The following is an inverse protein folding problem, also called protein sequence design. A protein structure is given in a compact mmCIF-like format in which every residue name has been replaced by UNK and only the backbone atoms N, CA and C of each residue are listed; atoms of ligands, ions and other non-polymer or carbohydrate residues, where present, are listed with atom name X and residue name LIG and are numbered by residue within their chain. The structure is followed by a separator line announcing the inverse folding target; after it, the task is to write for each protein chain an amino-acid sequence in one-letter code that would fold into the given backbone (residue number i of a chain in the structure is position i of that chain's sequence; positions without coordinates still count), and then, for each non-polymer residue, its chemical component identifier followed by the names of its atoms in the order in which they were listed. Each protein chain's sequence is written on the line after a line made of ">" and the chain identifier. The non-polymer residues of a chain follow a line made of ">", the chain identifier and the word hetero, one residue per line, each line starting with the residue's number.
data_IF_496321764504
#
_entry.id   IF_496321764504
#
_cell.length_a   1.000
_cell.length_b   1.000
_cell.length_c   1.000
_cell.angle_alpha   90.00
_cell.angle_beta   90.00
_cell.angle_gamma   90.00
#
_symmetry.space_group_name_H-M   'P 1'
#
loop_
_entity.id
_entity.type
_entity.pdbx_description
1 polymer ?
#
# COMPACT_ATOMS: atom_id res chain seq x y z
N UNK A 1 0.23 1.86 22.60
CA UNK A 1 -0.59 0.53 21.75
C UNK A 1 -2.10 0.93 20.97
N UNK A 2 -2.75 1.66 21.62
CA UNK A 2 -4.15 1.44 21.09
C UNK A 2 -4.90 1.96 20.12
N UNK A 3 -4.37 3.26 19.88
CA UNK A 3 -4.63 4.24 18.85
C UNK A 3 -4.25 4.19 17.43
N UNK A 4 -3.31 3.41 16.91
CA UNK A 4 -2.58 3.32 15.98
C UNK A 4 -3.27 1.80 15.25
N UNK A 5 -3.49 1.59 15.86
CA UNK A 5 -4.79 -0.12 15.63
C UNK A 5 -5.59 0.67 14.96
N UNK A 6 -6.12 1.74 15.61
CA UNK A 6 -7.49 2.37 15.30
C UNK A 6 -7.75 3.28 13.83
N UNK A 7 -6.78 3.53 13.37
CA UNK A 7 -7.00 4.06 11.73
C UNK A 7 -6.58 3.28 10.94
N UNK A 8 -5.50 2.43 10.92
CA UNK A 8 -5.78 1.52 10.14
C UNK A 8 -7.17 0.18 10.30
N UNK A 9 -7.58 0.42 11.28
CA UNK A 9 -9.42 -0.67 11.36
C UNK A 9 -10.17 0.09 11.40
N UNK A 10 -10.00 2.20 11.60
CA UNK A 10 -11.38 2.74 10.65
C UNK A 10 -11.39 3.29 9.23
N UNK A 11 -10.27 3.22 8.57
CA UNK A 11 -10.22 3.02 7.44
C UNK A 11 -10.53 1.67 6.88
N UNK A 12 -9.97 0.61 6.97
CA UNK A 12 -10.75 -1.04 6.60
C UNK A 12 -12.40 -1.48 7.15
N UNK A 13 -12.74 -0.77 8.67
CA UNK A 13 -13.64 -1.00 8.55
C UNK A 13 -15.46 -0.10 7.54
N UNK A 14 -14.56 1.15 7.01
CA UNK A 14 -15.46 1.57 6.17
C UNK A 14 -15.33 1.26 4.88
N UNK A 15 -14.58 -0.04 4.54
CA UNK A 15 -15.11 -0.74 3.57
C UNK A 15 -16.34 -2.11 3.33
N UNK A 16 -16.26 -2.36 4.56
CA UNK A 16 -17.35 -3.27 5.28
C UNK A 16 -18.43 -2.46 4.94
N UNK A 17 -19.10 -1.75 4.47
CA UNK A 17 -20.15 -0.98 4.92
C UNK A 17 -20.60 -0.79 3.54
N UNK A 18 -20.48 -1.43 2.20
CA UNK A 18 -20.95 -1.22 1.23
C UNK A 18 -21.82 -2.24 0.79
N UNK A 19 -21.25 -3.63 1.01
CA UNK A 19 -22.29 -4.39 0.49
C UNK A 19 -22.90 -5.08 1.88
N UNK A 20 -23.98 -5.21 2.31
CA UNK A 20 -24.99 -5.65 2.99
C UNK A 20 -25.95 -5.89 1.37
N UNK A 21 -25.48 -7.30 1.30
CA UNK A 21 -26.85 -8.50 0.27
C UNK A 21 -26.80 -9.69 1.36
N UNK A 22 -27.65 -10.14 1.82
CA UNK A 22 -27.98 -11.02 2.55
C UNK A 22 -27.05 -12.31 1.98
N UNK A 23 -26.36 -12.89 3.19
CA UNK A 23 -25.99 -14.39 2.98
C UNK A 23 -26.80 -14.84 4.50
N UNK A 24 -27.33 -16.17 3.86
CA UNK A 24 -27.43 -16.70 4.90
C UNK A 24 -27.02 -18.23 4.90
N UNK A 25 -27.00 -17.94 7.03
CA UNK A 25 -26.47 -18.95 7.56
C UNK A 25 -26.40 -20.21 6.96
N UNK A 26 -25.78 -21.21 6.68
CA UNK A 26 -25.56 -22.19 6.33
C UNK A 26 -24.64 -23.15 7.92
N UNK A 27 -25.11 -23.90 8.42
CA UNK A 27 -24.47 -24.69 9.58
C UNK A 27 -24.22 -25.91 9.05
N UNK A 28 -22.50 -26.52 8.30
CA UNK A 28 -22.47 -27.33 8.59
C UNK A 28 -20.96 -27.64 8.99
N UNK A 29 -20.38 -28.66 9.61
CA UNK A 29 -19.64 -29.23 10.24
C UNK A 29 -18.60 -28.74 10.60
N UNK A 30 -17.44 -29.32 11.48
CA UNK A 30 -16.40 -29.06 11.95
C UNK A 30 -15.94 -30.44 11.44
N UNK A 31 -15.06 -30.26 10.63
CA UNK A 31 -13.82 -31.60 10.56
C UNK A 31 -12.59 -30.66 10.94
N UNK A 32 -12.18 -31.79 12.06
CA UNK A 32 -10.78 -31.13 12.46
C UNK A 32 -9.94 -32.31 11.44
N UNK A 33 -9.40 -31.63 10.26
CA UNK A 33 -7.92 -31.42 9.85
C UNK A 33 -7.07 -30.64 10.21
N UNK A 34 -5.89 -30.86 11.25
CA UNK A 34 -4.74 -30.42 11.42
C UNK A 34 -4.18 -30.40 9.80
N UNK A 35 -4.44 -29.48 9.21
CA UNK A 35 -3.12 -29.07 8.31
C UNK A 35 -2.10 -28.67 8.58
N UNK A 36 -1.06 -29.62 8.66
CA UNK A 36 0.51 -29.12 8.80
C UNK A 36 0.96 -28.25 7.62
N UNK A 37 1.21 -27.18 8.15
CA UNK A 37 1.84 -25.91 7.45
C UNK A 37 2.68 -26.58 6.87
N UNK A 38 3.15 -27.04 5.74
CA UNK A 38 4.22 -27.69 4.95
C UNK A 38 5.35 -26.55 4.48
N UNK A 39 6.03 -25.79 5.17
CA UNK A 39 6.83 -24.86 5.53
C UNK A 39 7.55 -24.52 4.19
N UNK A 40 8.10 -25.62 3.68
CA UNK A 40 8.40 -25.63 1.59
C UNK A 40 7.45 -25.29 1.04
N UNK A 41 5.96 -24.69 1.25
CA UNK A 41 5.92 -24.12 0.26
C UNK A 41 5.75 -22.66 0.31
N UNK A 42 6.21 -22.07 1.49
CA UNK A 42 6.76 -20.78 1.70
C UNK A 42 7.61 -19.83 1.36
N UNK A 43 8.64 -20.91 0.51
CA UNK A 43 9.66 -19.75 -0.10
C UNK A 43 9.03 -19.95 -1.62
N UNK A 44 8.28 -20.32 -2.02
CA UNK A 44 7.59 -20.20 -3.48
C UNK A 44 6.67 -18.96 -3.65
N UNK A 45 5.72 -19.01 -2.18
CA UNK A 45 4.97 -17.77 -2.18
C UNK A 45 5.06 -16.27 -2.76
N UNK A 46 6.28 -15.88 -2.71
CA UNK A 46 6.83 -14.73 -3.31
C UNK A 46 6.55 -14.49 -4.79
N UNK A 47 6.99 -15.18 -5.40
CA UNK A 47 6.95 -15.35 -6.83
C UNK A 47 5.67 -15.54 -7.40
N UNK A 48 4.76 -16.19 -7.13
CA UNK A 48 3.11 -16.19 -7.20
C UNK A 48 2.49 -15.23 -6.72
N UNK A 49 2.51 -14.81 -5.51
CA UNK A 49 1.81 -13.76 -4.73
C UNK A 49 2.39 -12.44 -6.03
N UNK A 50 3.31 -11.63 -5.93
CA UNK A 50 3.78 -10.98 -7.30
C UNK A 50 2.94 -10.78 -8.48
N UNK A 51 3.38 -12.32 -8.90
CA UNK A 51 2.54 -12.49 -10.44
C UNK A 51 1.16 -12.20 -10.40
N UNK A 52 0.44 -12.85 -9.31
CA UNK A 52 -1.20 -12.54 -9.38
C UNK A 52 -1.41 -11.06 -9.03
N UNK A 53 -0.71 -10.42 -8.09
CA UNK A 53 -1.16 -8.60 -7.74
C UNK A 53 -0.67 -8.56 -9.74
N UNK A 54 0.23 -8.81 -10.29
CA UNK A 54 0.04 -8.24 -11.84
C UNK A 54 -0.96 -8.38 -12.75
N UNK A 55 -1.74 -9.75 -12.52
CA UNK A 55 -2.18 -9.86 -13.76
C UNK A 55 -4.08 -9.01 -13.41
N UNK A 56 -4.08 -9.37 -11.89
CA UNK A 56 -5.20 -8.42 -10.76
C UNK A 56 -4.95 -7.00 -11.50
N UNK A 57 -3.77 -6.96 -11.46
CA UNK A 57 -3.71 -5.05 -11.96
C UNK A 57 -4.16 -5.27 -13.16
N UNK A 58 -3.04 -6.19 -14.41
CA UNK A 58 -3.98 -6.05 -15.51
C UNK A 58 -5.12 -6.15 -16.17
N UNK A 59 -6.25 -6.91 -15.20
CA UNK A 59 -7.52 -6.60 -15.27
C UNK A 59 -8.49 -5.35 -15.11
N UNK A 60 -7.43 -4.93 -14.00
CA UNK A 60 -8.11 -3.42 -13.61
C UNK A 60 -7.69 -2.59 -14.59
N UNK A 61 -6.75 -2.76 -15.24
CA UNK A 61 -6.56 -1.88 -16.51
C UNK A 61 -7.23 -1.90 -17.73
N UNK A 62 -7.68 -3.03 -18.09
CA UNK A 62 -8.89 -3.43 -18.78
C UNK A 62 -10.28 -3.03 -18.32
N UNK A 63 -10.29 -3.22 -17.30
CA UNK A 63 -11.59 -3.12 -16.68
C UNK A 63 -11.70 -2.16 -15.41
N UNK A 64 -11.44 -0.70 -15.33
CA UNK A 64 -11.62 0.04 -14.32
C UNK A 64 -12.45 0.73 -13.63
N UNK A 65 -12.86 -0.78 -12.40
CA UNK A 65 -14.03 0.12 -11.84
C UNK A 65 -13.36 -0.62 -10.39
N UNK A 66 -14.67 -0.39 -9.66
CA UNK A 66 -14.34 -1.00 -7.84
C UNK A 66 -14.24 -2.17 -7.72
N UNK A 67 -14.60 -3.25 -8.29
CA UNK A 67 -14.75 -4.51 -8.34
C UNK A 67 -13.39 -4.97 -8.51
N UNK A 68 -12.99 -4.90 -9.44
CA UNK A 68 -11.73 -5.51 -10.27
C UNK A 68 -10.55 -4.85 -9.29
N UNK A 69 -10.80 -3.16 -9.01
CA UNK A 69 -9.69 -2.47 -7.47
C UNK A 69 -10.08 -3.56 -6.28
N UNK A 70 -11.12 -3.91 -5.77
CA UNK A 70 -11.48 -4.48 -4.75
C UNK A 70 -10.21 -6.57 -4.81
N UNK A 71 -10.95 -6.53 -5.79
CA UNK A 71 -10.00 -7.98 -6.40
C UNK A 71 -8.81 -7.90 -6.21
N UNK A 72 -7.88 -6.68 -7.08
CA UNK A 72 -6.72 -7.12 -6.47
C UNK A 72 -6.10 -6.30 -5.16
N UNK A 73 -6.90 -5.65 -4.38
CA UNK A 73 -6.66 -4.87 -2.94
C UNK A 73 -6.99 -6.40 -2.13
N UNK A 74 -7.64 -7.44 -2.29
CA UNK A 74 -8.16 -8.59 -1.78
C UNK A 74 -6.61 -9.38 -1.66
N UNK A 75 -5.70 -9.62 -2.71
CA UNK A 75 -4.72 -10.41 -2.36
C UNK A 75 -3.19 -9.24 -1.83
N UNK A 76 -3.34 -8.10 -1.58
CA UNK A 76 -2.76 -7.41 -0.54
C UNK A 76 -3.10 -7.48 0.71
N UNK A 77 -4.54 -8.30 1.03
CA UNK A 77 -5.12 -8.04 1.83
C UNK A 77 -4.86 -9.55 2.73
N UNK A 78 -4.84 -10.43 1.75
CA UNK A 78 -4.66 -11.66 2.50
C UNK A 78 -3.05 -11.99 2.37
N UNK A 79 -2.22 -11.28 2.02
CA UNK A 79 -0.91 -11.25 2.42
C UNK A 79 -0.47 -10.12 3.47
N UNK A 80 -1.23 -9.58 4.17
CA UNK A 80 -0.67 -8.06 5.13
C UNK A 80 0.11 -7.32 5.07
N UNK A 81 0.09 -6.89 3.49
CA UNK A 81 0.84 -6.31 3.14
C UNK A 81 0.83 -4.99 2.24
N UNK A 82 -0.39 -4.43 2.91
CA UNK A 82 -1.44 -3.30 2.13
C UNK A 82 -0.53 -2.38 1.25
N UNK A 83 0.63 -1.97 2.46
CA UNK A 83 1.06 -0.74 1.82
C UNK A 83 1.70 -0.83 0.50
N UNK A 84 2.32 -1.71 0.43
CA UNK A 84 2.83 -2.55 -1.00
C UNK A 84 2.36 -1.97 -1.76
N UNK A 85 0.94 -2.11 -2.10
CA UNK A 85 -0.10 -1.73 -3.27
C UNK A 85 -0.31 -0.33 -3.43
N UNK A 86 0.89 0.63 -2.91
CA UNK A 86 1.17 2.30 -3.13
C UNK A 86 0.97 2.52 -4.69
N UNK A 87 2.10 1.69 -5.23
CA UNK A 87 1.71 2.17 -6.73
C UNK A 87 0.25 1.90 -7.88
N UNK A 88 0.02 0.85 -7.35
CA UNK A 88 -1.18 -0.09 -7.62
C UNK A 88 -2.22 1.17 -7.45
N UNK A 89 -2.13 1.66 -6.17
CA UNK A 89 -3.57 2.45 -5.85
C UNK A 89 -3.47 4.10 -6.26
N UNK A 90 -2.10 4.38 -6.65
CA UNK A 90 -1.80 5.81 -7.33
C UNK A 90 -2.26 6.07 -8.65
N UNK A 91 -2.26 4.69 -9.36
CA UNK A 91 -2.25 4.71 -11.09
C UNK A 91 -3.98 4.53 -11.09
N UNK A 92 -4.80 3.26 -9.67
CA UNK A 92 -6.07 3.44 -9.98
C UNK A 92 -6.56 4.30 -9.49
N UNK A 93 -6.43 5.46 -8.88
CA UNK A 93 -6.93 6.56 -8.20
C UNK A 93 -7.13 7.92 -9.44
N UNK A 94 -5.77 7.72 -9.55
CA UNK A 94 -5.18 8.86 -10.50
C UNK A 94 -5.34 9.17 -12.04
N UNK A 95 -5.16 7.65 -12.62
CA UNK A 95 -5.25 7.47 -13.92
C UNK A 95 -6.17 7.03 -14.58
N UNK A 96 -6.90 6.03 -13.49
CA UNK A 96 -7.82 4.89 -13.80
C UNK A 96 -9.27 5.52 -13.20
N UNK A 97 -8.97 6.61 -12.47
CA UNK A 97 -9.60 7.68 -11.91
C UNK A 97 -10.79 6.47 -11.28
N UNK A 98 -10.46 5.23 -10.45
CA UNK A 98 -11.21 4.66 -9.56
C UNK A 98 -11.39 5.68 -7.85
N UNK A 99 -11.92 6.02 -7.58
CA UNK A 99 -12.45 6.78 -6.28
C UNK A 99 -12.05 6.42 -5.20
N UNK A 100 -12.33 5.04 -4.98
CA UNK A 100 -11.97 4.29 -3.41
C UNK A 100 -10.36 3.88 -3.59
N UNK A 101 -9.71 4.04 -4.35
CA UNK A 101 -8.47 3.90 -4.68
C UNK A 101 -7.67 4.94 -3.94
N UNK A 102 -8.29 6.20 -3.70
CA UNK A 102 -7.98 7.53 -2.94
C UNK A 102 -7.70 6.99 -1.27
N UNK A 103 -8.59 6.71 -0.78
CA UNK A 103 -8.48 6.13 0.41
C UNK A 103 -7.23 5.70 1.16
N UNK A 104 -6.75 4.57 -0.03
CA UNK A 104 -5.81 3.49 0.10
C UNK A 104 -4.72 4.20 -0.30
N UNK A 105 -4.49 5.43 -1.40
CA UNK A 105 -2.86 6.40 -1.27
C UNK A 105 -3.12 6.88 0.06
N UNK A 106 -3.84 7.80 0.38
CA UNK A 106 -3.76 8.43 1.69
C UNK A 106 -3.11 7.71 3.25
N UNK A 107 -3.93 6.22 3.22
CA UNK A 107 -3.47 4.87 4.10
C UNK A 107 -2.00 5.01 3.63
N UNK A 108 -1.60 4.90 2.87
CA UNK A 108 -0.16 4.15 2.53
C UNK A 108 0.99 5.60 2.70
N UNK A 109 0.17 6.74 2.38
CA UNK A 109 1.12 7.84 2.57
C UNK A 109 0.93 8.07 3.96
N UNK A 110 0.23 8.17 4.85
CA UNK A 110 0.48 8.73 6.14
C UNK A 110 1.03 7.59 6.80
N UNK A 111 2.03 6.52 6.31
CA UNK A 111 2.47 5.68 7.74
C UNK A 111 4.08 6.26 7.81
N UNK A 112 4.25 7.30 6.76
CA UNK A 112 5.69 7.98 6.93
C UNK A 112 5.71 8.97 7.59
N UNK A 113 4.26 9.68 8.02
CA UNK A 113 4.72 11.01 9.75
C UNK A 113 4.91 11.16 10.38
N UNK A 114 5.64 10.13 10.83
CA UNK A 114 6.88 10.37 12.21
C UNK A 114 7.97 10.98 11.58
N UNK A 115 8.27 11.33 10.90
CA UNK A 115 9.55 12.71 10.95
C UNK A 115 8.79 14.11 10.51
N UNK A 116 9.25 14.87 11.76
CA UNK A 116 9.00 15.65 11.50
C UNK A 116 8.99 16.97 10.37
N UNK A 117 10.63 16.59 9.80
CA UNK A 117 11.45 17.11 8.80
C UNK A 117 11.12 17.33 7.55
N UNK A 118 10.57 15.57 7.38
CA UNK A 118 10.18 15.43 6.11
C UNK A 118 8.93 14.51 5.78
N UNK A 119 7.75 14.41 6.75
CA UNK A 119 6.83 13.72 7.14
C UNK A 119 5.62 15.01 6.07
N UNK A 120 6.05 16.78 6.53
CA UNK A 120 4.45 17.19 6.08
C UNK A 120 4.33 17.50 4.65
N UNK A 121 5.21 17.30 3.15
CA UNK A 121 4.38 17.30 2.34
C UNK A 121 3.46 16.27 2.24
N UNK A 122 3.91 14.68 3.05
CA UNK A 122 3.50 13.52 2.59
C UNK A 122 1.81 13.46 3.47
N UNK A 123 1.81 14.29 4.47
CA UNK A 123 0.45 14.39 5.18
C UNK A 123 -0.45 15.33 4.61
N UNK A 124 0.33 16.43 3.94
CA UNK A 124 -0.60 17.68 3.07
C UNK A 124 -1.67 16.35 2.02
N UNK A 125 -0.26 15.71 1.31
CA UNK A 125 -0.99 15.07 0.19
C UNK A 125 -1.92 13.87 0.69
N UNK A 126 -1.58 13.10 1.76
CA UNK A 126 -2.16 12.28 2.16
C UNK A 126 -3.64 12.89 2.48
N UNK A 127 -3.78 14.19 2.98
CA UNK A 127 -4.94 14.74 3.69
C UNK A 127 -5.67 15.35 2.08
N UNK A 128 -5.03 15.36 1.09
CA UNK A 128 -5.71 15.85 0.03
C UNK A 128 -6.35 15.33 -1.18
N UNK A 129 -6.07 13.49 -1.03
CA UNK A 129 -6.15 12.33 -1.41
C UNK A 129 -7.64 12.02 -0.33
N UNK A 130 -7.29 12.04 0.56
CA UNK A 130 -9.11 11.86 1.69
C UNK A 130 -9.79 12.74 1.77
N UNK A 131 -9.50 14.36 1.47
CA UNK A 131 -10.84 15.40 0.67
C UNK A 131 -11.11 14.91 -0.63
N UNK A 132 -10.39 14.29 -1.53
CA UNK A 132 -11.12 14.20 -2.85
C UNK A 132 -11.85 12.56 -3.23
N UNK A 133 -11.22 12.07 -2.07
CA UNK A 133 -12.11 10.46 -1.97
C UNK A 133 -13.55 11.23 -1.37
N UNK A 134 -13.16 11.61 -0.18
CA UNK A 134 -14.45 12.21 0.91
C UNK A 134 -16.17 13.05 -0.04
N UNK A 135 -15.27 14.16 -0.85
CA UNK A 135 -15.90 14.39 -2.05
C UNK A 135 -16.31 13.78 -2.86
N UNK A 136 -15.65 12.74 -3.96
CA UNK A 136 -16.67 11.64 -4.96
C UNK A 136 -17.30 10.78 -4.05
N UNK A 137 -17.10 10.05 -3.35
CA UNK A 137 -17.94 9.19 -2.08
C UNK A 137 -19.37 9.84 -1.41
N UNK A 138 -19.07 10.91 -0.85
CA UNK A 138 -20.18 11.13 -0.33
C UNK A 138 -20.77 10.61 1.13
N UNK A 139 -19.39 10.28 1.08
CA UNK A 139 -19.15 9.07 2.45
C UNK A 139 -19.59 10.22 3.94
N UNK A 140 -21.16 9.07 4.48
CA UNK A 140 -21.25 10.14 4.95
C UNK A 140 -20.65 10.37 6.64
N UNK A 141 -19.49 9.30 7.32
CA UNK A 141 -17.97 9.96 7.71
C UNK A 141 -17.41 10.52 7.35
N UNK A 142 -17.07 11.05 6.22
CA UNK A 142 -16.14 11.78 5.50
C UNK A 142 -15.16 12.79 6.26
N UNK A 143 -16.24 13.38 6.67
CA UNK A 143 -15.73 14.75 7.23
C UNK A 143 -15.01 14.45 8.82
N UNK A 144 -15.41 13.50 9.33
CA UNK A 144 -14.96 12.71 10.79
C UNK A 144 -13.74 12.39 10.54
N UNK A 145 -13.77 11.85 9.09
CA UNK A 145 -11.94 10.96 9.03
C UNK A 145 -11.41 11.97 8.72
N UNK A 146 -11.32 12.85 8.23
CA UNK A 146 -10.79 14.21 7.84
C UNK A 146 -10.16 14.59 9.04
N UNK A 147 -11.00 15.34 9.66
CA UNK A 147 -10.96 16.25 10.91
C UNK A 147 -9.96 15.06 11.84
N UNK A 148 -10.26 13.80 12.35
CA UNK A 148 -9.69 12.79 12.76
C UNK A 148 -7.96 12.92 12.27
N UNK A 149 -8.23 13.04 10.86
CA UNK A 149 -6.53 12.73 10.27
C UNK A 149 -5.97 13.92 10.45
N UNK A 150 -6.60 14.97 10.44
CA UNK A 150 -6.23 16.43 10.57
C UNK A 150 -5.18 16.98 12.07
N UNK A 151 -6.00 16.05 13.12
CA UNK A 151 -5.86 16.34 14.45
C UNK A 151 -4.76 15.24 14.97
N UNK A 152 -4.08 14.64 14.05
CA UNK A 152 -3.02 13.61 14.41
C UNK A 152 -1.56 14.53 14.29
N UNK A 153 -0.92 14.02 15.61
CA UNK A 153 0.30 14.67 15.28
C UNK A 153 1.81 13.73 14.62
N UNK A 154 2.30 14.37 14.11
CA UNK A 154 3.50 13.80 13.32
C UNK A 154 4.14 12.61 13.85
N UNK A 155 4.37 12.78 15.37
CA UNK A 155 4.80 11.74 16.32
C UNK A 155 4.35 10.91 16.38
N UNK A 156 3.00 10.60 16.21
CA UNK A 156 2.47 9.31 16.61
C UNK A 156 1.95 8.36 15.87
N UNK A 157 2.24 8.29 14.50
CA UNK A 157 2.53 7.71 13.11
C UNK A 157 3.46 6.33 13.59
N UNK A 158 3.80 5.79 13.46
CA UNK A 158 4.52 4.80 13.43
C UNK A 158 4.46 3.70 12.18
N UNK A 159 5.73 3.72 11.41
CA UNK A 159 5.11 2.46 10.62
C UNK A 159 5.19 1.28 11.44
N UNK A 160 4.53 0.00 10.62
CA UNK A 160 3.87 -1.00 10.95
C UNK A 160 5.04 -1.72 10.62
N UNK A 161 6.32 -2.00 11.20
CA UNK A 161 6.93 -2.84 11.10
C UNK A 161 6.74 -4.31 11.19
N UNK A 162 6.85 -5.46 10.15
CA UNK A 162 6.51 -6.89 10.48
C UNK A 162 7.35 -7.45 11.64
N UNK A 163 6.70 -8.17 12.39
CA UNK A 163 7.46 -8.84 13.29
C UNK A 163 8.50 -9.93 12.52
N UNK A 164 9.52 -10.19 12.72
CA UNK A 164 10.46 -10.85 12.56
C UNK A 164 10.52 -12.00 13.46
N UNK A 165 9.80 -13.28 12.89
CA UNK A 165 10.37 -14.79 13.17
C UNK A 165 11.71 -15.31 13.19
N UNK A 166 12.34 -16.50 13.78
CA UNK A 166 13.41 -17.36 13.34
C UNK A 166 13.11 -17.63 12.19
N UNK A 167 12.04 -18.33 11.86
CA UNK A 167 11.81 -18.63 10.59
C UNK A 167 11.68 -17.61 9.47
N UNK A 168 11.95 -16.32 10.00
CA UNK A 168 11.28 -15.30 8.59
C UNK A 168 11.70 -15.16 7.60
N UNK A 169 11.97 -15.36 6.37
CA UNK A 169 12.55 -15.07 4.96
C UNK A 169 13.67 -13.90 5.04
N UNK A 170 14.73 -14.28 4.21
CA UNK A 170 15.37 -13.20 4.00
C UNK A 170 14.62 -12.02 3.45
N UNK A 171 13.77 -12.11 2.28
CA UNK A 171 12.99 -10.93 2.03
C UNK A 171 12.08 -10.01 3.07
N UNK A 172 11.80 -11.16 3.66
CA UNK A 172 10.68 -10.41 5.10
C UNK A 172 12.14 -9.99 6.30
N UNK A 173 12.95 -10.21 6.18
CA UNK A 173 13.98 -9.35 7.00
C UNK A 173 14.15 -8.08 6.58
N UNK A 174 14.91 -8.14 5.40
CA UNK A 174 15.26 -6.95 4.21
C UNK A 174 14.03 -6.00 4.14
N UNK A 175 12.64 -6.50 4.08
CA UNK A 175 11.56 -5.78 4.25
C UNK A 175 12.01 -4.98 5.32
N UNK A 176 11.42 -5.76 6.78
CA UNK A 176 11.34 -4.89 8.61
C UNK A 176 12.86 -4.18 8.39
N UNK A 177 14.20 -4.69 8.14
CA UNK A 177 15.07 -3.19 8.27
C UNK A 177 15.10 -2.30 7.44
N UNK A 178 14.18 -2.16 6.22
CA UNK A 178 14.35 -0.98 5.27
C UNK A 178 13.13 0.02 5.80
N UNK A 179 12.17 -0.18 6.98
CA UNK A 179 10.90 0.13 7.21
C UNK A 179 11.81 0.85 8.69
N UNK A 180 12.87 0.41 9.19
CA UNK A 180 13.48 0.57 10.50
C UNK A 180 14.96 1.80 9.81
N UNK A 181 14.69 1.80 8.38
CA UNK A 181 16.13 3.05 8.16
C UNK A 181 17.02 2.51 7.95
N UNK A 182 16.97 1.24 8.02
CA UNK A 182 18.31 0.40 7.49
C UNK A 182 18.88 0.33 5.58
N UNK A 183 19.72 1.08 5.78
CA UNK A 183 20.18 1.38 4.25
C UNK A 183 20.90 0.66 3.59
N UNK A 184 21.70 -0.57 4.63
CA UNK A 184 21.97 -1.86 3.81
C UNK A 184 20.61 -2.86 3.42
N UNK A 185 19.73 -2.88 4.52
CA UNK A 185 18.67 -3.73 3.93
C UNK A 185 17.87 -3.16 2.57
N UNK A 186 17.62 -1.99 2.78
CA UNK A 186 17.29 -1.76 1.72
C UNK A 186 17.91 -1.39 0.05
N UNK A 187 19.19 -1.82 0.04
CA UNK A 187 19.69 -1.67 -1.27
C UNK A 187 19.57 -3.21 -0.98
N UNK A 188 20.02 -4.21 -0.02
CA UNK A 188 19.39 -5.62 -0.78
C UNK A 188 18.23 -5.90 -0.90
N UNK A 189 17.41 -5.20 -0.58
CA UNK A 189 16.21 -6.00 -0.77
C UNK A 189 15.70 -4.71 -2.36
N UNK A 190 15.95 -3.78 -2.81
CA UNK A 190 16.09 -3.58 -4.64
C UNK A 190 16.80 -4.06 -4.88
N UNK A 191 17.97 -4.65 -5.13
CA UNK A 191 18.63 -5.76 -5.96
C UNK A 191 17.56 -6.69 -5.99
N UNK A 192 17.29 -7.66 -4.82
CA UNK A 192 16.12 -8.41 -4.80
C UNK A 192 15.03 -8.26 -5.50
N UNK A 193 15.00 -7.34 -5.60
CA UNK A 193 13.47 -6.88 -5.91
C UNK A 193 13.65 -6.00 -7.17
N UNK A 194 14.32 -6.03 -7.90
CA UNK A 194 14.94 -5.33 -9.39
C UNK A 194 13.95 -6.15 -10.12
N UNK A 195 13.73 -7.42 -10.43
CA UNK A 195 13.05 -8.03 -11.41
C UNK A 195 12.13 -7.49 -11.68
N UNK A 196 11.48 -8.31 -13.10
CA UNK A 196 10.32 -7.83 -13.77
C UNK A 196 9.15 -7.68 -12.87
N UNK A 197 8.63 -8.28 -12.21
CA UNK A 197 7.20 -7.97 -11.38
C UNK A 197 7.54 -7.60 -10.14
N UNK A 198 8.45 -7.76 -9.33
CA UNK A 198 8.80 -7.09 -7.86
C UNK A 198 9.17 -5.64 -7.75
N UNK A 199 9.87 -5.23 -8.80
CA UNK A 199 9.99 -3.78 -8.58
C UNK A 199 9.22 -2.53 -8.20
N UNK A 200 7.45 -2.92 -8.50
CA UNK A 200 6.33 -2.49 -8.11
C UNK A 200 6.61 -1.78 -6.52
N UNK A 201 6.71 -3.15 -6.15
CA UNK A 201 6.28 -3.04 -4.35
C UNK A 201 7.67 -2.63 -4.21
N UNK A 202 8.84 -2.35 -4.41
CA UNK A 202 9.86 -1.34 -3.85
C UNK A 202 9.58 0.26 -4.00
N UNK A 203 8.30 0.39 -4.51
CA UNK A 203 8.11 1.76 -4.44
C UNK A 203 7.28 2.29 -2.92
N UNK A 204 6.90 1.24 -2.44
CA UNK A 204 6.66 1.64 -1.16
C UNK A 204 7.74 1.55 0.31
N UNK A 205 8.73 1.13 -0.21
CA UNK A 205 10.30 1.34 0.84
C UNK A 205 10.80 2.05 0.00
N UNK A 206 10.95 2.12 -1.08
CA UNK A 206 11.68 3.72 -1.49
C UNK A 206 11.19 4.66 -1.09
N UNK A 207 10.02 5.15 -0.52
CA UNK A 207 8.87 5.96 -0.52
C UNK A 207 9.04 6.56 0.98
N UNK A 208 9.22 5.04 1.92
CA UNK A 208 9.45 5.24 3.30
C UNK A 208 11.32 5.87 4.01
N UNK A 209 12.17 5.24 3.06
CA UNK A 209 13.33 5.79 2.95
C UNK A 209 13.46 6.89 2.43
N UNK A 210 12.87 7.19 1.55
CA UNK A 210 12.99 8.92 1.13
C UNK A 210 12.65 9.72 2.24
N UNK A 211 11.21 9.24 2.19
CA UNK A 211 10.31 10.47 3.04
C UNK A 211 10.96 10.23 4.62
N UNK A 212 11.09 9.61 5.24
CA UNK A 212 10.96 9.34 6.69
C UNK A 212 12.68 9.39 6.92
N UNK A 213 13.25 8.82 6.51
CA UNK A 213 14.92 8.45 6.74
C UNK A 213 15.34 9.81 5.69
N UNK A 214 14.94 10.93 4.94
CA UNK A 214 16.02 11.27 4.27
C UNK A 214 16.92 10.83 3.31
N UNK A 215 17.09 9.62 2.74
CA UNK A 215 17.84 8.71 1.77
C UNK A 215 17.85 9.15 0.79
N UNK A 216 18.51 10.12 0.08
CA UNK A 216 18.48 10.31 -0.89
C UNK A 216 18.10 9.42 -2.36
N UNK A 217 19.42 8.74 -2.47
CA UNK A 217 19.15 7.66 -3.54
C UNK A 217 17.51 6.79 -3.49
N UNK A 218 16.79 7.08 -2.60
CA UNK A 218 15.72 6.25 -2.32
C UNK A 218 14.75 7.44 -3.25
N UNK A 219 15.00 8.66 -3.10
CA UNK A 219 14.46 10.11 -4.16
C UNK A 219 14.15 9.58 -5.56
N UNK A 220 15.38 9.16 -5.76
CA UNK A 220 15.47 8.76 -6.85
C UNK A 220 14.66 7.45 -7.70
N UNK A 221 14.90 6.46 -6.79
CA UNK A 221 13.98 5.32 -6.92
C UNK A 221 12.78 5.35 -6.88
N UNK A 222 11.70 6.34 -6.25
CA UNK A 222 10.78 6.53 -6.78
C UNK A 222 10.33 6.93 -7.58
N UNK A 223 11.11 8.17 -8.19
CA UNK A 223 10.85 8.45 -9.79
C UNK A 223 11.00 7.62 -10.29
N UNK A 224 12.01 6.63 -10.43
CA UNK A 224 12.70 5.99 -11.47
C UNK A 224 11.33 4.68 -11.87
N UNK A 225 10.89 4.46 -10.63
CA UNK A 225 9.68 3.28 -10.10
C UNK A 225 8.84 3.76 -11.29
N UNK A 226 8.06 4.64 -10.85
CA UNK A 226 6.89 5.34 -11.31
C UNK A 226 6.96 5.38 -12.76
N UNK A 227 7.94 5.76 -13.32
CA UNK A 227 8.08 6.14 -14.27
C UNK A 227 8.51 5.17 -15.73
N UNK A 228 8.93 3.67 -14.87
CA UNK A 228 9.13 2.47 -15.47
C UNK A 228 7.90 2.07 -15.68
N UNK A 229 6.99 1.93 -14.26
CA UNK A 229 5.93 1.55 -14.40
C UNK A 229 4.42 2.26 -15.69
N UNK A 230 4.75 3.34 -15.85
CA UNK A 230 3.91 3.90 -16.94
C UNK A 230 4.66 3.89 -17.75
N UNK A 231 5.38 3.38 -18.38
CA UNK A 231 6.45 2.68 -19.85
C UNK A 231 5.62 1.23 -19.88
N UNK A 232 6.10 0.30 -18.97
CA UNK A 232 5.61 -0.76 -19.60
C UNK A 232 4.38 -1.43 -19.44
N UNK A 233 2.86 -0.42 -18.54
CA UNK A 233 1.74 -0.98 -18.60
C UNK A 233 1.38 0.06 -19.68
N UNK A 234 2.39 1.05 -20.83
CA UNK A 234 1.27 1.69 -21.66
C UNK A 234 0.68 2.68 -21.34
N UNK A 235 0.39 3.10 -19.91
CA UNK A 235 -0.65 4.06 -19.32
C UNK A 235 -0.30 5.76 -20.23
N UNK A 236 0.49 5.76 -20.89
CA UNK A 236 0.63 7.15 -21.76
C UNK A 236 1.75 8.47 -20.50
N UNK A 237 1.40 9.62 -20.94
CA UNK A 237 1.82 10.48 -20.03
C UNK A 237 1.60 10.37 -18.26
N UNK A 238 2.31 10.14 -17.35
CA UNK A 238 2.05 10.78 -16.01
C UNK A 238 1.10 11.60 -15.62
N UNK A 239 0.26 11.58 -15.18
CA UNK A 239 -1.18 11.99 -14.60
C UNK A 239 -0.46 13.43 -13.72
N UNK A 240 -1.39 14.16 -13.40
CA UNK A 240 -0.57 15.59 -12.77
C UNK A 240 -0.72 15.29 -10.68
N UNK A 241 -1.24 14.36 -10.88
CA UNK A 241 -1.75 14.36 -9.60
C UNK A 241 -0.68 13.11 -9.00
N UNK A 242 -0.42 12.04 -10.13
CA UNK A 242 0.80 11.62 -9.58
C UNK A 242 2.22 11.62 -9.91
N UNK A 243 2.32 13.22 -11.09
CA UNK A 243 3.54 13.94 -10.82
C UNK A 243 3.63 14.68 -9.86
N UNK A 244 2.62 14.98 -9.29
CA UNK A 244 2.68 15.73 -7.39
C UNK A 244 2.93 14.66 -6.90
N UNK A 245 3.05 13.71 -6.63
CA UNK A 245 3.63 12.82 -5.70
C UNK A 245 5.08 12.39 -6.02
N UNK A 246 5.54 12.67 -7.20
CA UNK A 246 6.81 12.40 -7.73
C UNK A 246 7.91 13.52 -7.40
N UNK A 247 7.22 14.47 -7.64
CA UNK A 247 7.80 15.89 -6.97
C UNK A 247 8.19 15.97 -5.83
N UNK A 248 7.61 15.33 -4.56
CA UNK A 248 7.95 15.55 -3.32
C UNK A 248 9.36 15.09 -3.18
N UNK A 249 9.90 14.58 -4.14
CA UNK A 249 11.12 13.47 -3.95
C UNK A 249 12.72 14.42 -5.14
N UNK A 250 11.80 15.34 -5.85
CA UNK A 250 12.57 16.17 -6.77
C UNK A 250 13.73 17.37 -5.84
#
# INVERSE_FOLDING_TARGET
>A
MKRNILIGLLLLSLQQTGCTNNVQQNKSNEDNRSTEFNIDKVANIDSSYYHLCSEKFESLIKHPDDKHFHELMNEFYYADEYSESLLYCLVASNKLGIDVAKIRVASCLSESLSNPNVGQNSKDLSLSYLKKWASCTKHKRGKQIIERFESLTMNENQIRVPTITYKSSETQRLKAGSLKGSVEDYKKLKEKMSNDEMYVFMLYYAYIMADRYAYSPAKKDVITIVNRFYREHNLGPIDKDTQSFCNLFE
#
